data_IF_206840742335
#
_entry.id   IF_206840742335
#
_cell.length_a   1.000
_cell.length_b   1.000
_cell.length_c   1.000
_cell.angle_alpha   90.00
_cell.angle_beta   90.00
_cell.angle_gamma   90.00
#
_symmetry.space_group_name_H-M   'P 1'
#
loop_
_entity.id
_entity.type
_entity.pdbx_description
1 polymer ?
#
# COMPACT_ATOMS: atom_id res chain seq x y z
N UNK A 1 -18.18 -38.01 -24.68
CA UNK A 1 -17.05 -36.96 -24.69
C UNK A 1 -17.45 -36.29 -23.13
N UNK A 2 -16.24 -36.43 -22.08
CA UNK A 2 -16.38 -35.49 -21.07
C UNK A 2 -16.15 -34.31 -21.57
N UNK A 3 -17.06 -33.60 -21.21
CA UNK A 3 -16.71 -31.61 -20.69
C UNK A 3 -15.81 -31.84 -19.41
N UNK A 4 -15.50 -31.67 -19.56
CA UNK A 4 -14.33 -31.33 -18.30
C UNK A 4 -14.56 -29.26 -18.17
N UNK A 5 -15.60 -28.93 -17.03
CA UNK A 5 -16.04 -28.02 -17.10
C UNK A 5 -14.87 -27.58 -16.39
N UNK A 6 -13.79 -26.90 -17.32
CA UNK A 6 -12.53 -25.83 -16.77
C UNK A 6 -13.43 -24.58 -16.70
N UNK A 7 -13.88 -24.59 -15.51
CA UNK A 7 -14.28 -22.92 -15.51
C UNK A 7 -12.76 -21.94 -15.56
N UNK A 8 -13.06 -21.13 -16.19
CA UNK A 8 -12.21 -20.44 -16.45
C UNK A 8 -11.66 -19.45 -15.42
N UNK A 9 -10.66 -19.69 -14.86
CA UNK A 9 -9.78 -19.18 -13.43
C UNK A 9 -10.22 -17.39 -13.65
N UNK A 10 -10.64 -17.29 -12.84
CA UNK A 10 -10.73 -15.42 -12.96
C UNK A 10 -9.41 -15.12 -12.52
N UNK A 11 -9.09 -13.97 -12.68
CA UNK A 11 -8.45 -13.22 -12.33
C UNK A 11 -8.79 -12.87 -10.76
N UNK A 12 -7.45 -12.78 -10.17
CA UNK A 12 -8.05 -12.70 -8.49
C UNK A 12 -8.00 -10.96 -7.94
N UNK A 13 -7.71 -10.56 -8.90
CA UNK A 13 -7.84 -8.58 -8.93
C UNK A 13 -9.39 -8.39 -9.28
N UNK A 14 -9.69 -8.31 -10.49
CA UNK A 14 -10.77 -7.55 -11.54
C UNK A 14 -11.70 -9.05 -11.48
N UNK A 15 -11.78 -10.24 -10.98
CA UNK A 15 -12.48 -11.19 -11.06
C UNK A 15 -13.33 -11.46 -12.51
N UNK A 16 -12.38 -11.08 -13.10
CA UNK A 16 -12.84 -11.08 -15.11
C UNK A 16 -12.07 -12.54 -15.31
N UNK A 17 -12.52 -13.30 -16.20
CA UNK A 17 -11.88 -14.37 -17.47
C UNK A 17 -10.36 -13.81 -18.41
N UNK A 18 -9.77 -14.17 -18.38
CA UNK A 18 -9.37 -14.64 -19.97
C UNK A 18 -8.14 -13.74 -19.73
N UNK A 19 -7.45 -13.56 -18.64
CA UNK A 19 -5.69 -13.04 -18.21
C UNK A 19 -5.59 -13.62 -16.83
N UNK A 20 -4.63 -13.57 -16.24
CA UNK A 20 -3.81 -13.91 -15.35
C UNK A 20 -3.68 -12.60 -13.97
N UNK A 21 -3.43 -12.29 -13.25
CA UNK A 21 -3.34 -11.69 -12.29
C UNK A 21 -1.97 -10.17 -12.56
N UNK A 22 -1.54 -10.86 -13.00
CA UNK A 22 0.26 -10.38 -13.84
C UNK A 22 0.00 -9.69 -14.92
N UNK A 23 -1.60 -9.76 -15.62
CA UNK A 23 -1.87 -9.21 -16.85
C UNK A 23 -3.22 -8.29 -16.56
N UNK A 24 -3.41 -8.14 -15.12
CA UNK A 24 -5.03 -7.10 -15.07
C UNK A 24 -4.91 -5.63 -15.20
N UNK A 25 -5.66 -5.35 -15.74
CA UNK A 25 -5.54 -3.83 -16.65
C UNK A 25 -5.62 -2.99 -15.31
N UNK A 26 -6.27 -3.22 -14.51
CA UNK A 26 -6.28 -2.25 -12.79
C UNK A 26 -5.42 -2.41 -12.48
N UNK A 27 -4.18 -3.35 -12.79
CA UNK A 27 -2.33 -3.06 -11.43
C UNK A 27 -2.06 -2.42 -12.69
N UNK A 28 -2.14 -2.07 -14.10
CA UNK A 28 -1.59 -1.61 -14.86
C UNK A 28 -1.93 -0.13 -15.03
N UNK A 29 -3.40 0.56 -14.72
CA UNK A 29 -4.31 1.69 -14.48
C UNK A 29 -3.58 2.52 -13.52
N UNK A 30 -3.75 1.36 -12.50
CA UNK A 30 -3.37 1.75 -10.97
C UNK A 30 -1.59 2.48 -11.05
N UNK A 31 -0.70 1.84 -12.00
CA UNK A 31 0.93 1.84 -12.01
C UNK A 31 0.96 1.14 -10.70
N UNK A 32 1.02 0.09 -10.26
CA UNK A 32 1.10 -1.04 -9.10
C UNK A 32 1.67 -2.48 -9.59
N UNK A 33 2.45 -2.44 -8.74
CA UNK A 33 3.00 -3.40 -8.55
C UNK A 33 2.53 -4.66 -7.21
N UNK A 34 1.94 -6.02 -8.13
CA UNK A 34 1.63 -7.17 -6.93
C UNK A 34 2.64 -7.41 -5.45
N UNK A 35 2.74 -7.42 -4.90
CA UNK A 35 3.74 -8.00 -3.85
C UNK A 35 3.50 -8.79 -3.86
N UNK A 36 4.43 -10.35 -4.22
CA UNK A 36 4.39 -11.34 -3.74
C UNK A 36 4.31 -11.95 -2.68
N UNK A 37 3.31 -13.11 -2.79
CA UNK A 37 3.04 -13.62 -1.19
C UNK A 37 4.53 -13.66 0.43
N UNK A 38 5.63 -14.18 -0.76
CA UNK A 38 6.90 -14.58 -0.25
C UNK A 38 7.57 -13.17 0.47
N UNK A 39 6.77 -12.12 -0.39
CA UNK A 39 7.81 -10.75 -0.02
C UNK A 39 7.01 -10.29 0.81
N UNK A 40 5.82 -10.56 1.18
CA UNK A 40 4.21 -9.88 1.99
C UNK A 40 5.02 -8.96 3.24
N UNK A 41 5.68 -10.45 4.08
CA UNK A 41 6.43 -9.83 5.66
C UNK A 41 7.55 -8.97 5.36
N UNK A 42 8.53 -9.04 4.32
CA UNK A 42 9.64 -8.35 3.79
C UNK A 42 9.11 -6.70 3.54
N UNK A 43 8.26 -6.72 2.68
CA UNK A 43 7.72 -5.22 2.42
C UNK A 43 6.56 -4.69 3.56
N UNK A 44 6.57 -5.50 4.64
CA UNK A 44 5.37 -4.74 5.41
C UNK A 44 6.61 -4.76 6.40
N UNK A 45 7.62 -4.99 6.52
CA UNK A 45 8.86 -4.45 7.83
C UNK A 45 9.51 -3.20 7.40
N UNK A 46 9.42 -3.11 5.67
CA UNK A 46 9.94 -1.82 5.53
C UNK A 46 9.28 -0.92 4.82
N UNK A 47 7.73 -1.33 5.68
CA UNK A 47 7.51 0.29 4.93
C UNK A 47 7.55 0.99 5.35
N UNK A 48 7.58 2.21 5.18
CA UNK A 48 8.01 3.67 6.00
C UNK A 48 8.95 3.67 6.11
N UNK A 49 9.87 3.08 5.60
CA UNK A 49 11.26 2.88 5.56
C UNK A 49 11.86 3.89 4.88
N UNK A 50 12.47 5.05 5.33
CA UNK A 50 13.19 6.14 4.26
C UNK A 50 14.40 5.45 3.62
N UNK A 51 15.38 4.28 3.87
CA UNK A 51 15.90 3.89 3.48
C UNK A 51 15.50 2.87 2.40
N UNK A 52 14.37 2.24 2.37
CA UNK A 52 13.63 1.58 1.41
C UNK A 52 12.75 2.07 0.31
N UNK A 53 11.43 3.12 0.98
CA UNK A 53 10.77 3.62 0.10
C UNK A 53 11.02 5.44 0.19
N UNK A 54 10.75 5.94 -0.95
CA UNK A 54 10.45 7.81 -0.88
C UNK A 54 9.58 7.87 0.08
N UNK A 55 9.81 8.66 1.24
CA UNK A 55 8.84 9.45 1.87
C UNK A 55 9.03 10.53 1.61
N UNK A 56 7.99 11.25 1.15
CA UNK A 56 7.78 12.86 1.07
C UNK A 56 7.32 13.60 2.29
N UNK A 57 7.38 14.92 2.51
CA UNK A 57 6.80 15.76 3.43
C UNK A 57 5.58 16.33 2.72
N UNK A 58 4.35 16.15 3.44
CA UNK A 58 3.06 16.87 2.85
C UNK A 58 3.26 18.00 3.11
N UNK A 59 2.61 18.65 2.39
CA UNK A 59 2.78 20.20 1.74
C UNK A 59 1.35 20.68 1.81
N UNK A 60 0.70 22.11 1.80
CA UNK A 60 -0.60 23.02 1.69
C UNK A 60 -1.68 21.78 2.12
N UNK A 61 -2.62 21.95 1.30
CA UNK A 61 -3.84 21.07 1.53
C UNK A 61 -4.04 19.86 1.69
N UNK A 62 -2.87 19.01 1.34
CA UNK A 62 -2.79 17.39 1.94
C UNK A 62 -2.22 17.46 3.26
N UNK A 63 -1.29 18.47 3.73
CA UNK A 63 -1.09 18.07 5.24
C UNK A 63 -2.08 18.51 5.96
N UNK A 64 -3.25 18.99 5.55
CA UNK A 64 -4.67 19.61 6.47
C UNK A 64 -5.80 17.91 5.93
N UNK A 65 -5.45 17.49 4.92
CA UNK A 65 -6.47 16.06 4.50
C UNK A 65 -5.70 14.93 5.43
N UNK A 66 -4.82 14.84 5.33
CA UNK A 66 -3.81 13.79 6.18
C UNK A 66 -4.53 13.94 7.32
N UNK A 67 -4.41 15.28 8.20
CA UNK A 67 -4.50 15.48 9.95
C UNK A 67 -5.86 15.17 10.04
N UNK A 68 -6.53 16.25 9.01
CA UNK A 68 -8.41 15.32 9.39
C UNK A 68 -8.40 14.30 9.20
N UNK A 69 -7.71 13.22 8.50
CA UNK A 69 -8.64 11.91 8.30
C UNK A 69 -7.66 11.25 9.19
N UNK A 70 -6.62 11.65 9.99
CA UNK A 70 -5.95 11.43 11.31
C UNK A 70 -7.15 11.46 12.35
N UNK A 71 -7.55 12.37 12.64
CA UNK A 71 -8.58 12.93 13.76
C UNK A 71 -9.64 12.01 14.03
N UNK A 72 -9.88 11.47 12.74
CA UNK A 72 -11.59 10.57 12.58
C UNK A 72 -10.89 9.03 13.18
N UNK A 73 -10.11 8.50 13.38
CA UNK A 73 -9.55 7.09 13.81
C UNK A 73 -9.60 6.32 12.87
N UNK A 74 -10.21 6.28 11.36
CA UNK A 74 -10.59 5.31 10.64
C UNK A 74 -9.72 3.95 10.52
N UNK A 75 -10.39 2.79 10.18
CA UNK A 75 -9.77 1.50 9.82
C UNK A 75 -9.61 1.70 9.07
N UNK A 76 -8.56 0.68 8.26
CA UNK A 76 -8.87 -0.36 6.80
C UNK A 76 -10.30 -1.04 6.99
N UNK A 77 -11.14 -0.24 5.88
CA UNK A 77 -12.42 -1.15 6.08
C UNK A 77 -12.75 -2.75 6.20
N UNK A 78 -13.31 -3.15 6.56
CA UNK A 78 -14.18 -4.77 6.38
C UNK A 78 -14.09 -5.08 5.10
N UNK A 79 -14.27 -4.55 4.18
CA UNK A 79 -14.87 -4.98 3.01
C UNK A 79 -12.95 -5.17 2.06
N UNK A 80 -12.24 -3.87 2.20
CA UNK A 80 -11.01 -4.21 1.92
C UNK A 80 -10.31 -5.36 1.52
N UNK A 81 -10.14 -5.97 0.01
CA UNK A 81 -9.92 -6.69 -0.33
C UNK A 81 -8.53 -7.30 -1.12
N UNK A 82 -8.01 -5.69 -1.52
CA UNK A 82 -7.18 -5.12 -2.31
C UNK A 82 -6.31 -3.85 -1.54
N UNK A 83 -4.92 -3.84 -1.20
CA UNK A 83 -4.94 -2.89 -0.51
C UNK A 83 -3.65 -1.79 -1.27
N UNK A 84 -3.80 -0.74 -1.90
CA UNK A 84 -2.74 -0.26 -2.79
C UNK A 84 -2.23 0.83 -2.16
N UNK A 85 -0.44 0.62 -1.98
CA UNK A 85 0.14 1.36 -1.13
C UNK A 85 0.86 2.66 -2.25
N UNK A 86 -0.10 3.45 -2.05
CA UNK A 86 0.63 4.72 -3.27
C UNK A 86 1.98 5.73 -2.73
N UNK A 87 1.95 6.69 -1.71
CA UNK A 87 2.48 7.10 -1.26
C UNK A 87 2.88 6.88 0.28
N UNK A 88 4.32 7.48 0.78
CA UNK A 88 4.52 7.74 2.29
C UNK A 88 4.84 8.82 2.65
N UNK A 89 4.08 9.45 3.53
CA UNK A 89 4.69 10.51 4.17
C UNK A 89 5.16 10.74 5.67
N UNK A 90 6.16 11.54 5.68
CA UNK A 90 6.71 11.34 7.05
C UNK A 90 5.62 12.81 7.95
N UNK A 91 5.56 12.30 9.17
CA UNK A 91 4.68 13.41 10.10
C UNK A 91 5.57 13.41 11.06
N UNK A 92 5.65 14.82 11.09
CA UNK A 92 6.95 16.08 11.82
C UNK A 92 6.37 15.65 13.38
N UNK A 93 6.88 14.84 13.80
CA UNK A 93 7.10 14.53 15.36
C UNK A 93 8.54 13.61 15.15
N UNK A 94 9.89 14.64 15.78
CA UNK A 94 10.61 14.32 15.41
C UNK A 94 11.96 12.48 15.64
N UNK A 95 10.81 11.85 16.38
CA UNK A 95 11.25 10.73 17.22
C UNK A 95 11.27 9.95 17.18
N UNK A 96 10.12 9.48 16.16
CA UNK A 96 9.58 8.00 16.18
C UNK A 96 9.08 7.35 14.17
N UNK A 97 10.17 6.52 13.51
CA UNK A 97 9.93 6.11 12.11
C UNK A 97 7.91 5.52 12.29
N UNK A 98 7.64 5.09 13.58
CA UNK A 98 6.19 4.86 13.47
C UNK A 98 5.31 5.67 13.04
N UNK A 99 5.39 6.53 13.31
CA UNK A 99 4.79 7.81 12.83
C UNK A 99 4.74 8.11 11.37
N UNK A 100 4.90 7.41 10.64
CA UNK A 100 4.81 7.67 9.15
C UNK A 100 3.37 7.27 8.53
N UNK A 101 3.10 7.94 7.53
CA UNK A 101 1.34 7.78 7.39
C UNK A 101 1.74 7.39 5.72
N UNK A 102 0.65 6.60 5.50
CA UNK A 102 0.90 5.80 3.86
C UNK A 102 -0.60 6.71 3.50
N UNK A 103 -0.35 6.85 2.00
CA UNK A 103 -1.60 7.01 1.02
C UNK A 103 -1.73 5.68 0.53
N UNK A 104 -3.14 5.45 0.48
CA UNK A 104 -3.70 3.68 0.40
C UNK A 104 -5.15 3.81 -0.23
N UNK A 105 -5.51 3.66 -1.39
CA UNK A 105 -6.51 3.43 -2.22
C UNK A 105 -6.90 2.11 -1.71
N UNK A 106 -8.30 1.93 -1.28
CA UNK A 106 -8.70 0.43 -0.54
C UNK A 106 -9.45 0.37 -1.76
N UNK A 107 -9.18 -0.95 -1.90
CA UNK A 107 -10.12 -2.04 -3.12
C UNK A 107 -11.55 -3.10 -2.22
N UNK A 108 -12.56 -3.28 -2.61
CA UNK A 108 -12.85 -4.17 -2.68
C UNK A 108 -12.78 -5.23 -3.43
N UNK A 109 -13.23 -6.41 -3.29
CA UNK A 109 -13.23 -7.63 -4.09
C UNK A 109 -13.68 -7.32 -5.27
N UNK A 110 -12.87 -7.55 -6.57
CA UNK A 110 -12.84 -7.11 -8.47
C UNK A 110 -12.63 -6.36 -8.61
N UNK A 111 -11.82 -5.42 -7.59
CA UNK A 111 -10.75 -4.15 -7.91
C UNK A 111 -11.28 -2.96 -8.04
N UNK A 112 -12.68 -2.93 -7.36
CA UNK A 112 -13.57 -1.58 -6.78
C UNK A 112 -13.26 -0.81 -6.38
N UNK A 113 -13.14 0.62 -6.06
CA UNK A 113 -12.65 1.48 -4.71
C UNK A 113 -13.91 1.44 -3.88
N UNK A 114 -13.64 1.38 -2.74
CA UNK A 114 -14.08 1.30 -1.25
C UNK A 114 -14.71 2.73 -0.93
N UNK A 115 -15.89 3.09 -1.21
CA UNK A 115 -16.36 4.61 -0.97
C UNK A 115 -15.56 5.25 0.00
N UNK A 116 -15.29 6.47 -0.22
CA UNK A 116 -15.01 6.91 1.05
C UNK A 116 -12.88 6.66 1.51
N UNK A 117 -12.59 6.05 1.05
CA UNK A 117 -11.29 5.13 1.02
C UNK A 117 -10.53 4.74 0.38
N UNK A 118 -10.69 5.85 -1.01
CA UNK A 118 -10.15 5.87 -1.49
C UNK A 118 -9.02 7.27 -2.66
N UNK A 119 -8.93 8.44 -2.16
CA UNK A 119 -7.66 7.88 -1.41
C UNK A 119 -8.16 7.70 0.14
N UNK A 120 -7.32 7.00 1.35
CA UNK A 120 -7.51 7.05 2.46
C UNK A 120 -6.05 7.10 3.08
N UNK A 121 -5.83 7.56 4.19
CA UNK A 121 -4.39 7.90 4.92
C UNK A 121 -4.34 7.01 6.30
N UNK A 122 -3.51 6.18 6.26
CA UNK A 122 -3.22 5.10 7.64
C UNK A 122 -1.59 5.36 7.84
N UNK A 123 -2.11 5.38 9.54
CA UNK A 123 -0.27 5.06 10.04
C UNK A 123 0.05 4.19 9.52
N UNK A 124 1.43 3.77 9.07
CA UNK A 124 2.14 2.99 8.44
C UNK A 124 1.66 1.29 9.46
N UNK A 125 1.76 1.95 10.73
CA UNK A 125 1.53 0.16 11.54
C UNK A 125 -0.13 -0.19 11.17
N UNK A 126 -0.91 0.71 11.24
CA UNK A 126 -2.30 -0.05 10.98
C UNK A 126 -2.00 -0.48 9.64
N UNK A 127 -1.83 -0.21 8.49
CA UNK A 127 -1.16 -0.72 7.56
C UNK A 127 -0.81 -2.39 7.66
N UNK A 128 0.55 -2.28 8.09
CA UNK A 128 1.45 -3.72 8.55
C UNK A 128 0.36 -4.47 9.15
N UNK A 129 -0.46 -4.15 10.45
CA UNK A 129 -1.18 -4.86 11.09
C UNK A 129 -2.46 -5.25 10.00
N UNK A 130 -2.68 -4.75 9.04
CA UNK A 130 -3.64 -5.82 8.58
C UNK A 130 -3.57 -6.07 7.44
N UNK A 131 -1.78 -6.25 6.91
CA UNK A 131 -1.33 -6.76 5.84
C UNK A 131 -1.02 -8.15 6.32
N UNK A 132 0.04 -8.40 7.91
CA UNK A 132 -0.01 -9.18 8.78
C UNK A 132 -1.51 -10.62 8.81
N UNK A 133 -1.96 -9.29 9.59
CA UNK A 133 -3.75 -10.20 9.64
C UNK A 133 -4.41 -10.81 8.65
N UNK A 134 -3.87 -10.24 7.35
CA UNK A 134 -4.87 -10.73 5.68
C UNK A 134 -4.05 -10.99 4.59
N UNK A 135 -3.29 -10.99 4.20
CA UNK A 135 -2.24 -11.25 3.55
C UNK A 135 -1.17 -12.66 3.41
N UNK A 136 -1.36 -13.16 4.57
CA UNK A 136 -0.44 -14.18 5.25
C UNK A 136 -0.55 -15.49 4.17
N UNK A 137 0.45 -16.41 3.60
CA UNK A 137 0.32 -17.16 2.89
C UNK A 137 -0.07 -18.46 2.71
N UNK A 138 -0.98 -18.57 4.18
CA UNK A 138 -2.23 -19.79 4.44
C UNK A 138 -3.12 -19.48 3.70
N UNK A 139 -3.74 -18.16 3.84
CA UNK A 139 -5.25 -17.96 3.74
C UNK A 139 -5.32 -16.91 2.12
N UNK A 140 -4.23 -16.55 1.38
CA UNK A 140 -4.35 -15.92 -0.11
C UNK A 140 -5.71 -15.22 -0.79
N UNK A 141 -6.13 -14.65 0.44
CA UNK A 141 -7.32 -14.14 0.18
C UNK A 141 -7.11 -12.40 -0.25
N UNK A 142 -6.74 -12.12 0.44
CA UNK A 142 -6.16 -10.32 0.15
C UNK A 142 -4.84 -10.21 -0.32
N UNK A 143 -4.71 -8.89 -1.11
CA UNK A 143 -3.62 -8.52 -2.23
C UNK A 143 -3.32 -7.43 -1.52
N UNK A 144 -1.61 -7.16 -1.54
CA UNK A 144 -1.21 -5.42 -1.17
C UNK A 144 -0.03 -5.28 -2.66
N UNK A 145 -0.44 -4.19 -2.95
CA UNK A 145 0.05 -3.60 -3.97
C UNK A 145 0.99 -2.58 -3.59
N UNK A 146 2.16 -1.97 -4.37
CA UNK A 146 2.56 -1.17 -3.84
C UNK A 146 3.20 0.16 -5.32
N UNK A 147 2.30 1.23 -5.15
CA UNK A 147 3.32 2.27 -6.12
C UNK A 147 4.19 2.96 -5.41
N UNK A 148 5.17 2.58 -4.33
CA UNK A 148 6.55 3.08 -3.41
C UNK A 148 7.13 3.56 -4.31
N UNK A 149 7.48 4.20 -4.94
CA UNK A 149 9.02 4.71 -5.38
C UNK A 149 10.62 4.26 -4.56
N UNK A 150 11.51 3.66 -4.93
CA UNK A 150 12.58 3.65 -4.04
C UNK A 150 13.37 4.98 -3.70
N UNK A 151 14.17 5.01 -2.52
CA UNK A 151 14.48 5.89 -2.07
C UNK A 151 15.66 6.74 -3.72
N UNK A 152 15.50 7.94 -3.87
CA UNK A 152 16.83 8.32 -4.77
C UNK A 152 17.73 8.44 -3.75
N UNK A 153 19.21 7.61 -4.33
CA UNK A 153 20.54 7.37 -3.75
C UNK A 153 20.97 9.00 -2.77
N UNK A 154 20.78 9.72 -4.27
CA UNK A 154 21.37 11.25 -3.53
C UNK A 154 20.59 11.73 -2.50
N UNK A 155 19.39 11.90 -2.46
CA UNK A 155 18.72 12.35 -0.96
C UNK A 155 18.67 12.37 0.26
N UNK A 156 19.24 10.45 -0.19
CA UNK A 156 19.90 9.67 1.15
C UNK A 156 20.66 10.38 1.81
N UNK A 157 21.71 10.95 0.77
CA UNK A 157 22.66 11.56 1.70
C UNK A 157 22.96 13.15 2.32
N UNK A 158 21.69 13.92 1.89
CA UNK A 158 21.38 14.94 2.43
C UNK A 158 20.23 14.92 4.23
N UNK A 159 19.92 13.34 3.88
CA UNK A 159 18.87 13.39 5.62
C UNK A 159 19.35 13.13 6.42
N UNK A 160 21.21 12.94 6.28
CA UNK A 160 21.76 11.73 7.11
C UNK A 160 23.38 13.28 7.91
N UNK A 161 22.81 14.70 6.51
CA UNK A 161 24.41 15.56 6.80
C UNK A 161 23.80 16.51 7.68
N UNK A 162 22.79 15.98 8.88
CA UNK A 162 22.45 17.28 10.14
C UNK A 162 23.50 16.94 11.40
N UNK A 163 24.30 16.56 10.82
CA UNK A 163 25.29 15.85 11.94
C UNK A 163 26.93 16.46 12.29
N UNK A 164 27.45 17.50 11.38
CA UNK A 164 28.43 18.14 11.11
C UNK A 164 27.79 19.62 11.01
N UNK A 165 27.70 20.65 11.65
CA UNK A 165 28.53 22.14 11.53
C UNK A 165 29.39 22.59 11.89
N UNK A 166 30.53 22.69 11.67
CA UNK A 166 31.75 23.60 11.90
C UNK A 166 31.47 24.38 13.42
#
# INVERSE_FOLDING_TARGET
>A
MKESSKRAALCSICLQPGHRIVQCSKISEARATLIGHNHVAEFAAGLGDAMLCLVEEPFGSMRETIKKWMQSGRNIPVEAFHVVVRKCFYIATRQDSSRNVVEVFVWGKGGTPVKEHCPAYYPVNKVVQWILANCNARRRKKHILSCLQKPVQEILQHLYDYGTSP
#
